data_IF_693660938412
#
_entry.id   IF_693660938412
#
_cell.length_a   1.000
_cell.length_b   1.000
_cell.length_c   1.000
_cell.angle_alpha   90.00
_cell.angle_beta   90.00
_cell.angle_gamma   90.00
#
_symmetry.space_group_name_H-M   'P 1'
#
loop_
_entity.id
_entity.type
_entity.pdbx_description
1 polymer ?
#
# COMPACT_ATOMS: atom_id res chain seq x y z
N UNK A 1 -0.04 -0.22 2.20
CA UNK A 1 -1.57 -1.44 2.50
C UNK A 1 -1.04 -2.42 1.12
N UNK A 2 -1.20 -2.21 0.20
CA UNK A 2 -0.32 -2.95 -1.67
C UNK A 2 0.43 -4.67 -0.77
N UNK A 3 1.46 -3.96 -0.35
CA UNK A 3 2.45 -4.88 0.72
C UNK A 3 2.22 -5.78 1.35
N UNK A 4 0.94 -5.36 2.03
CA UNK A 4 0.32 -6.48 3.31
C UNK A 4 -0.58 -7.62 2.50
N UNK A 5 -1.02 -6.87 1.69
CA UNK A 5 -2.54 -7.42 1.08
C UNK A 5 -1.14 -8.65 0.01
N UNK A 6 -0.14 -8.10 -0.76
CA UNK A 6 0.47 -8.81 -1.68
C UNK A 6 0.92 -10.22 -0.34
N UNK A 7 1.56 -9.61 0.52
CA UNK A 7 2.42 -10.59 1.27
C UNK A 7 1.69 -11.64 1.91
N UNK A 8 0.22 -11.27 2.42
CA UNK A 8 -1.12 -12.12 2.90
C UNK A 8 -1.31 -12.96 2.08
N UNK A 9 -1.52 -12.48 0.90
CA UNK A 9 -2.14 -13.64 -0.50
C UNK A 9 -0.77 -14.51 -0.84
N UNK A 10 0.54 -14.29 -0.89
CA UNK A 10 1.92 -15.28 -0.87
C UNK A 10 1.86 -16.30 0.27
N UNK A 11 2.00 -16.24 0.95
CA UNK A 11 1.27 -16.94 2.13
C UNK A 11 0.21 -17.79 2.53
N UNK A 12 -1.08 -17.19 2.86
CA UNK A 12 -2.12 -17.52 3.11
C UNK A 12 -3.30 -17.64 2.12
N UNK A 13 -3.07 -17.09 0.43
CA UNK A 13 -4.20 -17.10 -0.36
C UNK A 13 -5.17 -16.21 0.37
N UNK A 14 -5.05 -15.76 1.46
CA UNK A 14 -6.32 -14.16 1.14
C UNK A 14 -5.54 -12.96 1.42
N UNK A 15 -6.54 -11.60 0.80
CA UNK A 15 -6.13 -10.38 0.66
C UNK A 15 -6.85 -9.89 2.38
N UNK A 16 -5.80 -9.11 3.04
CA UNK A 16 -6.45 -8.20 4.17
C UNK A 16 -7.29 -7.49 3.77
N UNK A 17 -7.92 -6.30 2.70
CA UNK A 17 -8.47 -5.71 2.07
C UNK A 17 -9.57 -5.96 1.37
N UNK A 18 -10.27 -5.10 1.40
CA UNK A 18 -11.52 -5.45 -0.15
C UNK A 18 -10.90 -4.46 -1.12
N UNK A 19 -9.88 -4.49 -0.95
CA UNK A 19 -9.11 -3.38 -2.36
C UNK A 19 -9.34 -3.23 -3.38
N UNK A 20 -9.56 -3.13 -4.24
CA UNK A 20 -9.34 -3.51 -5.81
C UNK A 20 -7.73 -2.63 -6.40
N UNK A 21 -6.69 -3.73 -6.16
CA UNK A 21 -5.49 -3.13 -6.81
C UNK A 21 -5.56 -3.26 -8.48
N UNK A 22 -4.76 -2.18 -9.18
CA UNK A 22 -5.09 -1.91 -10.37
C UNK A 22 -3.60 -1.73 -10.92
N UNK A 23 -2.89 -2.03 -11.56
CA UNK A 23 -1.58 -1.52 -12.40
C UNK A 23 -1.99 -0.41 -12.68
N UNK A 24 -1.05 0.65 -12.50
CA UNK A 24 -0.34 1.66 -13.46
C UNK A 24 0.56 2.27 -12.91
N UNK A 25 1.08 3.36 -14.04
CA UNK A 25 2.49 3.89 -14.22
C UNK A 25 3.50 4.23 -13.26
N UNK A 26 2.65 4.78 -12.03
CA UNK A 26 3.66 4.68 -10.57
C UNK A 26 3.10 3.75 -9.85
N UNK A 27 3.10 2.32 -10.21
CA UNK A 27 2.64 1.82 -9.03
C UNK A 27 1.69 0.93 -9.00
N UNK A 28 1.24 0.28 -7.85
CA UNK A 28 0.18 -0.62 -7.87
C UNK A 28 -0.98 0.69 -7.00
N UNK A 29 -2.46 1.07 -7.77
CA UNK A 29 -3.22 1.64 -7.43
C UNK A 29 -4.65 1.61 -7.15
N UNK A 30 -5.30 2.32 -6.43
CA UNK A 30 -6.70 1.48 -6.10
C UNK A 30 -7.47 3.19 -5.61
N UNK A 31 -8.45 3.25 -6.47
CA UNK A 31 -9.54 4.15 -6.50
C UNK A 31 -9.93 4.26 -5.30
N UNK A 32 -10.15 3.56 -4.53
CA UNK A 32 -10.97 3.93 -2.76
C UNK A 32 -9.65 4.69 -2.28
N UNK A 33 -8.46 4.41 -2.68
CA UNK A 33 -7.27 5.00 -1.75
C UNK A 33 -7.45 6.66 -2.30
N UNK A 34 -7.88 6.79 -3.67
CA UNK A 34 -7.63 8.37 -4.07
C UNK A 34 -8.91 8.60 -3.49
N UNK A 35 -9.72 8.29 -2.98
CA UNK A 35 -11.15 8.14 -2.66
C UNK A 35 -10.61 8.53 -1.17
N UNK A 36 -10.35 7.81 -0.57
CA UNK A 36 -10.40 8.23 0.70
C UNK A 36 -9.24 9.69 1.03
N UNK A 37 -8.22 9.47 0.26
CA UNK A 37 -7.43 10.74 0.71
C UNK A 37 -7.75 11.97 -0.01
N UNK A 38 -8.56 12.27 -1.19
CA UNK A 38 -9.36 13.17 -1.11
C UNK A 38 -10.28 13.68 0.09
N UNK A 39 -11.21 12.76 0.69
CA UNK A 39 -11.63 13.06 1.73
C UNK A 39 -11.06 13.39 3.22
N UNK A 40 -9.76 12.95 2.75
CA UNK A 40 -8.94 13.43 4.42
C UNK A 40 -8.49 14.69 3.94
N UNK A 41 -7.89 15.04 3.00
CA UNK A 41 -7.27 16.54 2.41
C UNK A 41 -8.68 17.59 2.43
N UNK A 42 -9.52 17.73 2.13
CA UNK A 42 -11.10 18.31 2.01
C UNK A 42 -11.58 18.30 3.53
N UNK A 43 -10.81 17.49 4.43
CA UNK A 43 -11.41 17.56 6.06
C UNK A 43 -10.86 18.65 6.86
N UNK A 44 -9.34 19.12 6.37
CA UNK A 44 -8.90 19.79 7.16
C UNK A 44 -8.07 18.99 8.48
N UNK A 45 -7.21 17.89 7.74
CA UNK A 45 -6.82 16.99 9.02
C UNK A 45 -5.94 17.20 9.54
N UNK A 46 -5.22 18.45 8.97
CA UNK A 46 -3.73 19.26 9.51
C UNK A 46 -4.16 20.93 9.69
N UNK A 47 -3.73 21.24 10.84
CA UNK A 47 -4.28 22.51 11.38
C UNK A 47 -2.54 23.32 11.37
N UNK A 48 -2.88 24.35 10.91
CA UNK A 48 -1.22 25.35 11.23
C UNK A 48 -1.59 25.83 12.91
N UNK A 49 -1.49 26.04 13.75
CA UNK A 49 -0.74 26.83 14.99
C UNK A 49 0.05 27.05 14.97
N UNK A 50 0.14 28.41 14.95
CA UNK A 50 0.99 29.76 15.00
C UNK A 50 1.40 29.77 16.61
N UNK A 51 2.52 29.15 17.51
CA UNK A 51 2.51 29.59 18.79
C UNK A 51 4.51 30.23 18.46
N UNK A 52 4.22 31.30 19.27
CA UNK A 52 4.77 32.69 18.89
C UNK A 52 5.20 32.69 18.03
N UNK A 53 6.57 32.87 17.52
CA UNK A 53 7.13 32.87 15.85
C UNK A 53 7.37 31.29 15.26
N UNK A 54 7.04 30.91 15.88
CA UNK A 54 6.92 29.43 14.96
C UNK A 54 5.81 28.75 14.52
N UNK A 55 5.60 28.43 13.44
CA UNK A 55 4.70 27.47 12.77
C UNK A 55 4.46 26.26 12.80
N UNK A 56 3.63 25.42 13.32
CA UNK A 56 3.26 23.97 13.91
C UNK A 56 1.94 23.26 13.38
N UNK A 57 2.51 22.81 12.31
CA UNK A 57 1.73 21.79 12.00
C UNK A 57 1.51 20.43 12.46
N UNK A 58 0.17 20.21 13.18
CA UNK A 58 -0.42 19.54 13.77
C UNK A 58 -1.45 18.84 13.13
N UNK A 59 -1.78 17.86 13.69
CA UNK A 59 -3.39 17.17 13.47
C UNK A 59 -4.53 18.22 14.14
N UNK A 60 -5.86 18.18 13.14
CA UNK A 60 -6.86 19.12 13.61
C UNK A 60 -7.44 18.09 14.90
N UNK A 61 -8.15 18.79 15.93
CA UNK A 61 -8.58 18.35 16.98
C UNK A 61 -9.61 17.03 16.73
N UNK A 62 -10.35 17.07 15.76
CA UNK A 62 -11.92 16.29 14.52
C UNK A 62 -10.89 14.74 14.46
N UNK A 63 -9.22 14.84 14.29
CA UNK A 63 -8.22 13.92 13.23
C UNK A 63 -8.70 12.90 14.12
N UNK A 64 -9.25 11.54 13.22
CA UNK A 64 -9.40 10.03 13.57
C UNK A 64 -8.13 9.91 14.67
N UNK A 65 -7.91 9.68 15.62
CA UNK A 65 -6.84 8.80 16.29
C UNK A 65 -6.28 7.10 16.06
N UNK A 66 -5.38 6.99 14.91
CA UNK A 66 -4.98 6.41 13.94
C UNK A 66 -5.11 4.93 14.81
N UNK A 67 -4.78 5.22 16.21
CA UNK A 67 -5.35 3.39 17.05
C UNK A 67 -6.83 3.46 17.26
N UNK A 68 -7.53 4.27 16.52
CA UNK A 68 -9.03 3.97 16.86
C UNK A 68 -9.64 3.26 15.15
N UNK A 69 -8.89 3.03 14.54
CA UNK A 69 -8.92 2.38 13.16
C UNK A 69 -9.51 0.62 13.46
N UNK A 70 -9.11 -0.22 15.09
CA UNK A 70 -9.72 -1.31 15.11
C UNK A 70 -9.26 -1.87 14.28
N UNK A 71 -8.10 -2.18 13.91
CA UNK A 71 -7.37 -3.33 13.33
C UNK A 71 -6.79 -3.93 13.98
N UNK A 72 -7.17 -5.65 13.62
CA UNK A 72 -6.42 -6.56 14.04
C UNK A 72 -4.90 -6.66 14.42
N UNK A 73 -4.99 -7.17 15.13
CA UNK A 73 -3.09 -6.91 15.91
C UNK A 73 -1.94 -7.28 14.82
N UNK A 74 -2.31 -8.44 14.52
CA UNK A 74 -1.44 -8.93 13.30
C UNK A 74 -1.53 -8.32 12.31
N UNK A 75 -2.17 -7.60 11.74
CA UNK A 75 -2.34 -6.29 11.06
C UNK A 75 -1.65 -5.31 11.04
N UNK A 76 -1.67 -4.77 12.59
CA UNK A 76 -0.71 -3.48 12.87
C UNK A 76 0.05 -4.12 12.63
N UNK A 77 1.26 -5.28 13.22
CA UNK A 77 2.39 -5.50 13.25
C UNK A 77 3.15 -5.85 12.06
N UNK A 78 2.36 -6.52 11.06
CA UNK A 78 2.77 -6.67 10.01
C UNK A 78 2.87 -5.33 9.26
N UNK A 79 1.95 -4.05 9.02
CA UNK A 79 1.81 -2.67 8.79
C UNK A 79 3.15 -1.86 9.58
N UNK A 80 3.64 -2.04 10.77
CA UNK A 80 4.51 -1.76 11.32
C UNK A 80 5.80 -2.23 10.69
N UNK A 81 5.92 -3.60 10.54
CA UNK A 81 7.30 -3.92 9.61
C UNK A 81 7.46 -3.38 8.19
N UNK A 82 6.21 -3.66 7.87
CA UNK A 82 6.99 -2.65 5.90
C UNK A 82 7.01 -1.21 6.39
N UNK A 83 6.23 -0.94 7.44
CA UNK A 83 6.89 1.14 7.71
C UNK A 83 8.43 1.03 7.97
N UNK A 84 8.66 -0.26 9.02
CA UNK A 84 9.98 0.35 9.60
C UNK A 84 11.48 -0.33 8.11
N UNK A 85 10.86 -1.64 7.21
CA UNK A 85 11.87 -1.91 6.43
C UNK A 85 11.65 -0.86 5.32
N UNK A 86 10.68 -0.17 5.24
CA UNK A 86 10.72 0.64 3.56
C UNK A 86 10.69 2.12 4.16
N UNK A 87 10.99 2.43 5.53
CA UNK A 87 11.19 3.96 6.11
C UNK A 87 12.53 4.34 6.09
N UNK A 88 12.61 5.11 4.81
CA UNK A 88 14.29 5.90 5.31
C UNK A 88 14.24 7.10 3.46
N UNK A 89 15.38 7.63 3.76
CA UNK A 89 16.08 8.53 2.59
C UNK A 89 16.67 7.13 1.69
N UNK A 90 16.29 7.48 0.60
CA UNK A 90 16.34 6.73 -0.28
C UNK A 90 15.79 5.32 -0.57
N UNK A 91 14.88 4.83 0.12
CA UNK A 91 14.10 3.74 0.07
C UNK A 91 13.09 3.33 -0.81
N UNK A 92 12.62 4.77 -1.59
CA UNK A 92 11.44 4.96 -2.09
C UNK A 92 11.74 3.87 -3.66
N UNK A 93 12.63 4.34 -4.18
CA UNK A 93 13.24 3.64 -5.75
C UNK A 93 13.55 1.86 -5.36
N UNK A 94 13.87 1.58 -4.37
CA UNK A 94 14.28 0.76 -4.44
C UNK A 94 12.82 -0.42 -3.63
N UNK A 95 12.37 0.58 -3.28
CA UNK A 95 10.32 -0.24 -2.88
C UNK A 95 9.65 -0.05 -4.01
N UNK A 96 10.31 1.09 -5.42
CA UNK A 96 9.40 1.00 -6.56
C UNK A 96 9.87 -0.53 -7.24
N UNK A 97 11.04 -0.39 -7.10
CA UNK A 97 11.56 -1.66 -8.40
C UNK A 97 11.02 -3.04 -7.19
N UNK A 98 11.29 -3.00 -6.27
CA UNK A 98 10.75 -4.22 -5.70
C UNK A 98 9.35 -4.91 -5.86
N UNK A 99 8.68 -3.65 -5.68
CA UNK A 99 7.22 -3.78 -6.07
C UNK A 99 6.76 -4.13 -7.31
N UNK A 100 8.02 -3.57 -8.77
CA UNK A 100 7.66 -3.93 -9.76
C UNK A 100 8.02 -4.86 -10.81
N UNK A 101 9.31 -5.93 -9.18
CA UNK A 101 9.66 -7.39 -9.54
C UNK A 101 8.39 -7.90 -9.09
N UNK A 102 7.40 -7.57 -8.48
CA UNK A 102 6.29 -8.53 -7.85
C UNK A 102 5.80 -9.45 -8.90
N UNK A 103 5.08 -10.87 -9.04
CA UNK A 103 4.69 -11.41 -10.33
C UNK A 103 3.58 -10.77 -10.46
N UNK A 104 2.18 -10.08 -9.85
CA UNK A 104 1.14 -9.37 -10.33
C UNK A 104 1.83 -8.86 -11.34
N UNK A 105 2.60 -7.60 -11.19
CA UNK A 105 3.27 -6.66 -11.68
C UNK A 105 3.75 -6.86 -13.17
N UNK A 106 4.52 -7.52 -12.98
CA UNK A 106 5.32 -8.80 -14.01
C UNK A 106 4.46 -9.12 -15.16
N UNK A 107 3.24 -9.65 -14.75
CA UNK A 107 2.22 -10.18 -15.54
C UNK A 107 1.34 -8.69 -15.99
N UNK A 108 1.12 -7.99 -15.42
CA UNK A 108 0.03 -7.06 -15.89
C UNK A 108 0.97 -5.92 -16.82
N UNK A 109 2.27 -5.58 -16.53
CA UNK A 109 3.42 -5.17 -17.70
C UNK A 109 3.38 -5.66 -19.10
N UNK A 110 3.16 -6.96 -18.83
CA UNK A 110 3.20 -7.73 -20.09
C UNK A 110 1.95 -7.72 -21.44
N UNK A 111 0.61 -7.66 -20.48
CA UNK A 111 -0.38 -8.08 -20.54
C UNK A 111 -1.58 -6.87 -21.04
N UNK A 112 -1.33 -5.58 -20.58
CA UNK A 112 -1.55 -4.33 -20.52
C UNK A 112 -0.40 -3.43 -20.63
N UNK A 113 -1.09 -1.81 -21.05
CA UNK A 113 -0.63 -0.59 -21.93
C UNK A 113 -0.88 -0.01 -20.12
N UNK A 114 0.47 0.74 -19.70
CA UNK A 114 0.40 1.98 -18.60
C UNK A 114 -0.82 2.78 -18.08
N UNK A 115 -1.58 3.05 -19.37
CA UNK A 115 -2.68 3.87 -18.97
C UNK A 115 -3.94 2.79 -18.85
N UNK A 116 -4.05 1.52 -19.10
CA UNK A 116 -5.27 0.91 -19.05
C UNK A 116 -4.66 0.50 -17.82
N UNK A 117 -6.12 1.09 -16.91
CA UNK A 117 -5.73 0.54 -15.16
C UNK A 117 -6.37 -0.74 -14.98
N UNK A 118 -5.65 -2.06 -15.24
CA UNK A 118 -5.80 -3.14 -15.40
C UNK A 118 -5.95 -3.90 -13.53
N UNK A 119 -6.54 -4.92 -13.50
CA UNK A 119 -6.85 -5.40 -12.49
C UNK A 119 -5.56 -6.31 -11.66
N UNK A 120 -5.14 -6.25 -10.77
CA UNK A 120 -3.74 -6.84 -10.28
C UNK A 120 -4.23 -8.21 -9.93
N UNK A 121 -3.75 -9.48 -10.09
CA UNK A 121 -3.94 -10.97 -9.74
C UNK A 121 -2.90 -11.16 -8.91
N UNK A 122 -3.02 -11.07 -7.29
CA UNK A 122 -2.11 -10.98 -6.28
C UNK A 122 -1.99 -12.31 -6.01
N UNK A 123 -2.72 -13.70 -6.53
CA UNK A 123 -2.67 -14.82 -6.44
C UNK A 123 -1.29 -15.28 -7.03
N UNK A 124 -0.94 -14.23 -8.22
CA UNK A 124 0.33 -14.81 -9.29
C UNK A 124 1.37 -15.13 -8.45
N UNK A 125 1.98 -13.98 -6.97
CA UNK A 125 2.91 -14.62 -6.24
C UNK A 125 3.25 -15.43 -5.51
N UNK A 126 1.93 -16.13 -5.01
CA UNK A 126 1.65 -17.41 -4.65
C UNK A 126 1.63 -18.72 -5.22
N UNK A 127 1.56 -18.43 -6.98
CA UNK A 127 1.83 -19.21 -7.94
C UNK A 127 3.35 -19.83 -8.12
N UNK A 128 3.95 -18.35 -8.33
CA UNK A 128 5.50 -18.18 -8.46
C UNK A 128 6.43 -18.89 -7.55
N UNK A 129 5.84 -18.59 -6.09
CA UNK A 129 6.43 -19.64 -5.06
C UNK A 129 6.03 -20.97 -4.83
N UNK A 130 4.95 -21.15 -5.12
CA UNK A 130 4.85 -22.64 -5.84
C UNK A 130 5.81 -23.39 -6.51
N UNK A 131 5.74 -22.76 -7.61
CA UNK A 131 6.34 -23.54 -8.81
C UNK A 131 7.98 -23.15 -8.26
N UNK A 132 8.57 -22.39 -7.53
CA UNK A 132 9.67 -22.74 -7.40
C UNK A 132 9.98 -23.39 -6.45
N UNK A 133 9.09 -23.89 -5.26
CA UNK A 133 9.56 -25.02 -4.42
C UNK A 133 9.09 -26.12 -4.53
N UNK A 134 8.42 -25.98 -5.76
CA UNK A 134 7.33 -27.86 -6.32
C UNK A 134 8.36 -28.48 -8.06
N UNK A 135 9.07 -26.94 -8.22
CA UNK A 135 9.97 -27.37 -9.61
C UNK A 135 10.57 -28.50 -9.68
N UNK A 136 9.93 -29.88 -9.51
CA UNK A 136 10.63 -30.80 -10.08
C UNK A 136 10.50 -31.27 -11.41
#
# INVERSE_FOLDING_TARGET
MYLADLGAVKWQDKQLTDLDWRYYLNGPWSENIDLALEKLYKARILQEVTKDSAKLIQPAENCLNPKTFGFSKGLELRLSNIVYEWAGANKLDELLEYVYQTEPMISAQQNHDKEEKALLNLRLESQKLVELLGGK
#
